data_IF_466218980461
#
_entry.id   IF_466218980461
#
_cell.length_a   1.000
_cell.length_b   1.000
_cell.length_c   1.000
_cell.angle_alpha   90.00
_cell.angle_beta   90.00
_cell.angle_gamma   90.00
#
_symmetry.space_group_name_H-M   'P 1'
#
loop_
_entity.id
_entity.type
_entity.pdbx_description
1 polymer ?
#
# COMPACT_ATOMS: atom_id res chain seq x y z
N UNK A 1 -5.40 -24.32 -3.66
CA UNK A 1 -5.00 -24.18 -2.12
C UNK A 1 -5.53 -23.37 -1.25
N UNK A 2 -6.05 -23.46 -0.55
CA UNK A 2 -6.84 -21.84 0.67
C UNK A 2 -5.66 -21.44 1.22
N UNK A 3 -5.61 -20.47 1.33
CA UNK A 3 -4.32 -19.46 2.44
C UNK A 3 -4.73 -19.22 3.84
N UNK A 4 -4.41 -20.64 5.04
CA UNK A 4 -5.58 -20.68 5.86
C UNK A 4 -5.02 -19.20 6.63
N UNK A 5 -2.88 -19.10 6.43
CA UNK A 5 -2.87 -17.98 7.27
C UNK A 5 -3.16 -17.19 7.13
N UNK A 6 -3.83 -16.42 5.97
CA UNK A 6 -5.01 -15.03 6.02
C UNK A 6 -5.61 -15.00 6.76
N UNK A 7 -7.14 -16.19 6.85
CA UNK A 7 -8.01 -16.32 7.05
C UNK A 7 -7.42 -15.83 8.84
N UNK A 8 -6.81 -16.58 9.63
CA UNK A 8 -6.04 -16.87 11.04
C UNK A 8 -5.77 -15.88 11.42
N UNK A 9 -4.66 -14.93 10.66
CA UNK A 9 -4.46 -13.48 10.46
C UNK A 9 -5.50 -12.09 10.65
N UNK A 10 -6.58 -12.16 10.09
CA UNK A 10 -7.78 -11.26 9.85
C UNK A 10 -8.75 -12.11 11.07
N UNK A 11 -8.76 -13.11 11.63
CA UNK A 11 -9.66 -13.72 12.56
C UNK A 11 -8.87 -12.78 14.04
N UNK A 12 -7.30 -13.07 14.41
CA UNK A 12 -6.45 -12.68 15.41
C UNK A 12 -6.47 -11.02 15.30
N UNK A 13 -6.65 -10.69 13.99
CA UNK A 13 -6.68 -9.17 14.45
C UNK A 13 -8.19 -8.73 14.78
N UNK A 14 -9.31 -9.06 14.45
CA UNK A 14 -10.74 -8.69 15.13
C UNK A 14 -10.29 -9.22 16.75
N UNK A 15 -10.08 -10.15 17.17
CA UNK A 15 -9.54 -10.38 18.85
C UNK A 15 -8.62 -8.76 19.13
N UNK A 16 -7.79 -8.98 18.65
CA UNK A 16 -6.58 -7.51 18.96
C UNK A 16 -7.11 -6.12 18.74
N UNK A 17 -7.97 -5.96 17.91
CA UNK A 17 -9.08 -5.11 17.63
C UNK A 17 -9.94 -4.86 18.66
N UNK A 18 -10.27 -5.98 18.92
CA UNK A 18 -11.63 -5.94 20.19
C UNK A 18 -10.77 -5.55 22.03
N UNK A 19 -9.78 -6.11 21.76
CA UNK A 19 -9.00 -6.01 22.84
C UNK A 19 -8.35 -4.34 22.85
N UNK A 20 -7.90 -3.82 22.22
CA UNK A 20 -7.34 -2.34 22.14
C UNK A 20 -8.78 -1.44 22.20
N UNK A 21 -9.67 -1.86 21.69
CA UNK A 21 -10.96 -0.94 22.36
C UNK A 21 -11.56 -1.31 23.58
N UNK A 22 -11.59 -1.89 24.55
CA UNK A 22 -11.86 -2.52 25.41
C UNK A 22 -10.78 -2.06 26.66
N UNK A 23 -9.77 -2.04 26.18
CA UNK A 23 -8.80 -1.62 27.30
C UNK A 23 -8.52 -0.19 26.61
N UNK A 24 -9.09 0.68 26.01
CA UNK A 24 -8.85 2.39 25.58
C UNK A 24 -7.74 2.78 25.33
N UNK A 25 -6.69 1.43 24.45
CA UNK A 25 -5.59 2.22 24.00
C UNK A 25 -6.08 2.40 22.36
N UNK A 26 -6.32 1.76 21.93
CA UNK A 26 -7.46 2.37 20.37
C UNK A 26 -7.57 4.50 20.29
N UNK A 27 -8.24 4.22 21.56
CA UNK A 27 -8.87 5.80 21.30
C UNK A 27 -7.59 6.76 22.24
N UNK A 28 -6.85 5.86 22.80
CA UNK A 28 -5.88 6.90 23.19
C UNK A 28 -4.66 6.92 21.94
N UNK A 29 -4.77 6.00 20.93
CA UNK A 29 -3.38 6.21 20.12
C UNK A 29 -4.14 7.56 18.98
N UNK A 30 -5.49 7.45 18.85
CA UNK A 30 -6.06 7.84 17.72
C UNK A 30 -5.93 9.36 18.66
N UNK A 31 -6.47 9.53 19.66
CA UNK A 31 -6.10 10.98 20.33
C UNK A 31 -4.45 11.50 20.15
N UNK A 32 -4.03 10.35 20.38
CA UNK A 32 -2.24 11.11 19.93
C UNK A 32 -2.02 11.60 18.46
N UNK A 33 -3.16 10.68 17.43
CA UNK A 33 -2.60 10.85 16.13
C UNK A 33 -3.36 11.94 15.49
N UNK A 34 -4.49 12.68 16.08
CA UNK A 34 -5.11 13.65 15.90
C UNK A 34 -4.40 14.92 16.76
N UNK A 35 -3.96 14.52 17.65
CA UNK A 35 -2.84 15.64 18.16
C UNK A 35 -1.65 16.31 17.30
N UNK A 36 -1.01 14.67 16.57
CA UNK A 36 0.07 15.46 16.42
C UNK A 36 -0.38 15.31 14.84
N UNK A 37 -1.94 14.94 14.06
CA UNK A 37 -1.93 16.19 12.99
C UNK A 37 -2.05 17.25 13.06
N UNK A 38 -2.99 17.81 14.32
CA UNK A 38 -3.30 18.96 13.99
C UNK A 38 -2.24 20.07 14.47
N UNK A 39 -1.18 19.47 15.35
CA UNK A 39 -0.10 20.55 15.19
C UNK A 39 0.86 20.54 14.31
N UNK A 40 0.41 19.37 12.52
CA UNK A 40 1.27 20.19 11.61
C UNK A 40 0.44 21.70 10.69
N UNK A 41 -0.90 22.08 11.29
CA UNK A 41 -1.53 22.99 11.19
C UNK A 41 -2.37 23.06 9.37
N UNK A 42 -2.21 21.47 8.85
CA UNK A 42 -2.98 21.09 7.53
C UNK A 42 -4.51 20.87 7.76
N UNK A 43 -4.96 21.29 8.39
CA UNK A 43 -6.29 20.74 9.10
C UNK A 43 -6.98 19.21 8.94
N UNK A 44 -7.80 18.88 7.96
CA UNK A 44 -7.95 17.46 8.30
C UNK A 44 -6.91 16.56 7.00
N UNK A 45 -6.27 16.87 6.18
CA UNK A 45 -4.83 16.52 5.82
C UNK A 45 -3.87 15.93 6.92
N UNK A 46 -3.57 16.81 7.71
CA UNK A 46 -3.01 16.40 8.97
C UNK A 46 -3.29 15.03 9.54
N UNK A 47 -4.42 14.73 9.76
CA UNK A 47 -4.59 13.47 10.27
C UNK A 47 -4.16 12.25 9.13
N UNK A 48 -4.65 12.41 8.26
CA UNK A 48 -4.54 11.28 7.20
C UNK A 48 -3.07 11.22 6.96
N UNK A 49 -2.14 12.40 7.18
CA UNK A 49 -0.59 12.32 7.31
C UNK A 49 -0.05 11.42 8.26
N UNK A 50 -0.54 11.49 9.63
CA UNK A 50 -0.66 10.87 11.25
C UNK A 50 -0.75 9.58 11.23
N UNK A 51 -2.15 9.44 9.98
CA UNK A 51 -2.30 8.00 10.24
C UNK A 51 -1.65 7.02 9.20
N UNK A 52 -1.46 7.57 7.60
CA UNK A 52 -0.60 6.85 7.16
C UNK A 52 0.99 6.80 7.40
N UNK A 53 1.24 7.58 8.02
CA UNK A 53 2.62 7.13 8.88
C UNK A 53 2.85 6.29 9.89
N UNK A 54 1.73 6.09 10.51
CA UNK A 54 2.05 5.49 11.66
C UNK A 54 1.29 3.88 10.52
N UNK A 55 0.89 3.47 9.97
CA UNK A 55 0.25 2.58 9.29
C UNK A 55 1.66 1.98 8.36
N UNK A 56 1.94 3.40 7.88
CA UNK A 56 3.62 2.68 6.89
C UNK A 56 4.49 2.08 8.14
N UNK A 57 4.86 2.41 9.13
CA UNK A 57 5.85 2.03 10.17
C UNK A 57 5.37 0.88 10.14
N UNK A 58 4.44 0.42 11.18
CA UNK A 58 4.03 -0.84 11.35
C UNK A 58 4.30 -1.97 10.07
N UNK A 59 3.45 -1.44 8.61
CA UNK A 59 3.66 -2.08 7.65
C UNK A 59 4.64 -2.79 7.03
N UNK A 60 5.94 -1.48 7.69
CA UNK A 60 7.45 -2.32 7.28
C UNK A 60 8.11 -3.43 8.13
N UNK A 61 7.16 -3.74 9.74
CA UNK A 61 8.00 -4.47 10.40
C UNK A 61 7.02 -5.88 10.30
N UNK A 62 5.77 -5.97 9.93
CA UNK A 62 4.32 -6.89 9.70
C UNK A 62 4.07 -7.40 8.43
N UNK A 63 3.35 -7.81 8.01
CA UNK A 63 3.10 -8.60 6.79
C UNK A 63 1.99 -6.89 6.17
N UNK A 64 1.88 -6.64 4.87
CA UNK A 64 0.89 -5.65 4.93
C UNK A 64 -0.86 -5.70 5.54
N UNK A 65 -1.05 -7.12 5.38
CA UNK A 65 -2.20 -7.08 5.60
C UNK A 65 -2.52 -7.53 7.18
N UNK A 66 -1.68 -8.12 7.90
CA UNK A 66 -1.70 -8.08 9.35
C UNK A 66 -1.67 -6.30 10.00
N UNK A 67 -0.66 -5.47 9.19
CA UNK A 67 -0.36 -3.97 9.71
C UNK A 67 -2.39 -3.31 9.46
N UNK A 68 -2.50 -3.75 8.58
CA UNK A 68 -3.92 -3.01 8.15
C UNK A 68 -5.13 -3.76 8.79
N UNK A 69 -5.46 -4.17 8.98
CA UNK A 69 -5.91 -4.95 10.25
C UNK A 69 -5.84 -4.66 11.79
N UNK A 70 -4.65 -4.49 12.45
CA UNK A 70 -4.13 -3.66 13.52
C UNK A 70 -4.25 -2.30 13.61
N UNK A 71 -4.40 -1.74 12.69
CA UNK A 71 -3.82 0.20 12.76
C UNK A 71 -5.55 0.79 12.47
N UNK A 72 -6.46 -0.63 11.54
CA UNK A 72 -7.92 -0.09 11.22
C UNK A 72 -8.85 0.29 12.30
N UNK A 73 -8.91 -0.64 13.52
CA UNK A 73 -9.35 -0.03 14.90
C UNK A 73 -9.11 1.62 15.39
N UNK A 74 -7.77 1.98 15.11
CA UNK A 74 -7.32 2.82 15.65
C UNK A 74 -7.92 4.03 14.45
N UNK A 75 -7.58 3.92 13.21
CA UNK A 75 -7.89 5.06 12.10
C UNK A 75 -9.10 4.82 11.83
N UNK A 76 -10.08 4.17 12.94
CA UNK A 76 -11.57 4.42 12.25
C UNK A 76 -12.37 5.10 13.56
N UNK A 77 -11.59 5.08 15.05
CA UNK A 77 -12.13 5.93 15.85
C UNK A 77 -11.32 7.42 15.83
N UNK A 78 -10.11 7.21 14.93
CA UNK A 78 -9.72 8.75 14.76
C UNK A 78 -10.53 9.43 14.09
N UNK A 79 -10.70 8.86 12.89
CA UNK A 79 -11.98 9.60 11.62
C UNK A 79 -12.98 10.07 12.30
N UNK A 80 -14.09 9.07 13.45
CA UNK A 80 -15.22 9.47 14.17
C UNK A 80 -15.32 10.72 14.80
N UNK A 81 -14.04 10.71 15.49
CA UNK A 81 -13.44 11.41 16.45
C UNK A 81 -13.48 13.31 15.53
N UNK A 82 -12.68 13.15 14.56
CA UNK A 82 -12.86 14.21 14.06
C UNK A 82 -14.25 14.56 13.05
N UNK A 83 -15.15 13.40 12.66
CA UNK A 83 -16.00 13.53 11.97
C UNK A 83 -15.75 13.50 10.56
N UNK A 84 -15.03 12.67 10.20
CA UNK A 84 -13.79 12.84 8.47
C UNK A 84 -14.77 11.46 7.97
N UNK A 85 -15.15 10.76 6.85
CA UNK A 85 -15.73 9.74 6.18
C UNK A 85 -14.51 8.23 6.51
N UNK A 86 -15.05 7.59 7.39
CA UNK A 86 -14.46 6.41 7.36
C UNK A 86 -14.33 5.64 6.39
N UNK A 87 -14.76 5.70 5.51
CA UNK A 87 -14.35 5.02 4.01
C UNK A 87 -13.13 5.86 3.55
N UNK A 88 -13.39 6.98 3.51
CA UNK A 88 -11.86 7.76 2.93
C UNK A 88 -10.70 7.35 3.51
N UNK A 89 -10.68 7.42 5.23
CA UNK A 89 -9.91 6.97 5.66
C UNK A 89 -9.39 5.53 5.81
N UNK A 90 -10.08 3.91 5.49
CA UNK A 90 -9.64 2.84 5.38
C UNK A 90 -9.16 2.97 4.09
N UNK A 91 -9.39 3.93 2.89
CA UNK A 91 -8.48 3.58 1.77
C UNK A 91 -7.39 4.46 1.88
N UNK A 92 -7.40 5.06 2.50
CA UNK A 92 -5.84 5.92 3.10
C UNK A 92 -5.00 4.92 3.69
N UNK A 93 -5.80 4.21 4.53
CA UNK A 93 -5.16 3.07 5.34
C UNK A 93 -4.75 1.73 4.50
N UNK A 94 -5.35 1.18 3.44
CA UNK A 94 -5.47 0.42 2.91
C UNK A 94 -4.03 0.91 1.60
N UNK A 95 -3.87 2.13 1.43
CA UNK A 95 -2.82 2.45 0.34
C UNK A 95 -1.19 2.74 0.67
N UNK A 96 -1.62 2.89 2.76
CA UNK A 96 -0.32 3.40 3.42
C UNK A 96 -0.01 1.67 3.66
N UNK A 97 -0.63 0.82 4.16
CA UNK A 97 -0.23 -0.62 4.48
C UNK A 97 0.41 -1.78 3.02
N UNK A 98 -0.04 -0.57 1.75
CA UNK A 98 0.53 -1.73 0.32
C UNK A 98 1.89 -1.02 0.25
N UNK A 99 1.98 -0.02 0.84
CA UNK A 99 3.11 0.53 0.29
C UNK A 99 4.12 0.39 1.51
N UNK A 100 5.15 -0.79 1.04
CA UNK A 100 5.92 -1.20 2.33
C UNK A 100 7.39 -1.75 1.02
N UNK A 101 7.70 -0.55 0.92
CA UNK A 101 9.12 -0.17 0.03
C UNK A 101 10.26 -0.08 0.92
N UNK A 102 10.34 0.01 2.13
CA UNK A 102 11.25 0.99 2.77
C UNK A 102 11.83 -0.76 3.47
N UNK A 103 11.65 -1.81 3.38
CA UNK A 103 11.66 -2.99 4.52
C UNK A 103 11.66 -4.14 3.41
N UNK A 104 12.47 -5.25 3.37
CA UNK A 104 12.47 -6.44 2.32
C UNK A 104 11.97 -7.04 3.28
N UNK A 105 11.52 -7.12 4.32
CA UNK A 105 10.28 -7.95 5.50
C UNK A 105 9.16 -8.05 4.81
N UNK A 106 8.61 -6.97 4.50
CA UNK A 106 7.19 -6.25 4.37
C UNK A 106 6.22 -6.60 2.97
N UNK A 107 6.91 -7.39 1.83
CA UNK A 107 6.36 -8.13 1.22
C UNK A 107 7.63 -8.98 0.18
N UNK A 108 6.72 -10.08 -0.22
CA UNK A 108 7.05 -11.67 -0.37
C UNK A 108 8.22 -11.16 -1.98
N UNK A 109 7.67 -10.19 -2.64
CA UNK A 109 8.55 -10.13 -3.49
C UNK A 109 9.60 -9.81 -3.67
N UNK A 110 10.29 -8.70 -2.49
CA UNK A 110 11.05 -7.71 -1.79
C UNK A 110 12.33 -8.82 -0.87
N UNK A 111 11.86 -10.06 -0.74
CA UNK A 111 12.70 -10.96 -0.31
C UNK A 111 13.09 -11.36 -1.22
N UNK A 112 12.40 -12.05 -2.03
CA UNK A 112 12.40 -13.11 -3.86
C UNK A 112 14.19 -12.05 -4.47
N UNK A 113 13.96 -10.67 -4.43
CA UNK A 113 15.13 -10.10 -5.05
C UNK A 113 15.68 -9.57 -3.73
N UNK A 114 16.20 -9.52 -2.52
CA UNK A 114 16.98 -9.19 -1.67
C UNK A 114 17.86 -10.32 -1.26
N UNK A 115 18.06 -12.01 -1.78
CA UNK A 115 18.53 -12.72 -1.56
C UNK A 115 19.70 -12.99 -3.02
N UNK A 116 19.09 -13.63 -4.12
CA UNK A 116 20.05 -13.11 -5.61
C UNK A 116 20.33 -11.94 -6.25
N UNK A 117 19.60 -10.91 -5.40
CA UNK A 117 20.01 -9.60 -5.86
C UNK A 117 21.17 -8.68 -5.55
N UNK A 118 21.96 -9.02 -4.41
CA UNK A 118 22.78 -8.78 -3.55
C UNK A 118 22.43 -7.78 -2.58
N UNK A 119 20.82 -7.18 -2.32
CA UNK A 119 20.72 -5.94 -2.34
C UNK A 119 21.20 -5.99 -0.47
N UNK A 120 21.80 -4.73 0.23
CA UNK A 120 21.64 -4.44 1.52
C UNK A 120 20.51 -4.47 2.17
N UNK A 121 19.85 -4.40 3.75
CA UNK A 121 18.67 -3.80 4.02
C UNK A 121 18.86 -2.29 3.75
N UNK A 122 19.92 -1.45 4.18
CA UNK A 122 19.97 -0.32 3.65
C UNK A 122 19.87 0.54 2.14
N UNK A 123 19.54 -0.43 0.87
CA UNK A 123 19.88 0.12 -0.01
C UNK A 123 18.15 -0.14 -0.37
N UNK A 124 17.09 -0.70 0.73
CA UNK A 124 15.68 -1.29 0.69
C UNK A 124 15.44 0.30 1.54
N UNK A 125 16.06 0.94 2.58
CA UNK A 125 15.90 1.94 2.86
C UNK A 125 15.80 3.42 2.18
N UNK A 126 16.89 3.40 1.50
CA UNK A 126 17.44 4.21 0.82
C UNK A 126 16.66 5.30 -0.37
N UNK A 127 15.93 3.97 -0.77
CA UNK A 127 15.47 4.16 -2.30
C UNK A 127 13.99 3.96 -1.92
N UNK A 128 13.42 3.59 -0.84
CA UNK A 128 12.34 2.96 -0.31
C UNK A 128 11.40 4.32 0.75
N UNK A 129 12.52 5.10 1.04
CA UNK A 129 12.07 6.11 1.90
C UNK A 129 11.62 7.39 0.89
N UNK A 130 12.13 7.68 -0.10
CA UNK A 130 12.03 9.05 -1.14
C UNK A 130 10.14 8.21 -1.89
N UNK A 131 10.39 7.28 -2.31
CA UNK A 131 9.12 6.38 -2.91
C UNK A 131 8.13 6.28 -1.87
N UNK A 132 8.19 6.31 -0.18
CA UNK A 132 7.21 6.37 0.22
C UNK A 132 6.35 7.70 0.22
N UNK A 133 7.36 8.29 0.57
CA UNK A 133 6.64 10.32 0.49
C UNK A 133 5.98 10.46 -0.12
N UNK A 134 6.99 10.26 -1.57
CA UNK A 134 5.66 10.74 -3.03
C UNK A 134 4.14 9.58 -3.04
N UNK A 135 4.29 8.69 -2.68
CA UNK A 135 3.13 7.97 -2.21
C UNK A 135 2.37 8.24 -1.44
N UNK A 136 2.60 9.04 0.03
CA UNK A 136 1.89 9.78 0.84
C UNK A 136 1.25 10.87 0.20
N UNK A 137 2.65 11.41 0.13
CA UNK A 137 2.20 13.00 -0.59
C UNK A 137 0.58 12.91 -1.40
N UNK A 138 0.81 11.64 -2.61
CA UNK A 138 -0.22 11.29 -3.35
C UNK A 138 -1.42 11.10 -3.09
N UNK A 139 -1.47 9.91 -2.53
CA UNK A 139 -2.59 9.11 -1.36
C UNK A 139 -3.24 10.26 -0.86
N UNK A 140 -2.69 11.34 0.37
CA UNK A 140 -2.92 12.19 0.88
C UNK A 140 -3.50 13.57 -0.10
N UNK A 141 -3.31 13.63 -1.03
CA UNK A 141 -3.49 14.72 -1.65
C UNK A 141 -4.44 14.24 -2.62
N UNK A 142 -5.00 12.81 -3.29
CA UNK A 142 -5.90 12.42 -3.63
C UNK A 142 -6.82 12.07 -3.05
N UNK A 143 -7.14 12.25 -1.47
CA UNK A 143 -8.37 11.79 -0.54
C UNK A 143 -8.41 13.28 -0.05
N UNK A 144 -7.71 13.98 0.12
CA UNK A 144 -8.36 15.35 0.65
C UNK A 144 -8.72 16.28 0.30
N UNK A 145 -8.42 16.43 -1.39
CA UNK A 145 -8.79 17.32 -1.80
C UNK A 145 -10.37 16.42 -2.95
N UNK A 146 -10.41 15.30 -2.49
CA UNK A 146 -11.69 14.62 -2.95
C UNK A 146 -12.25 14.59 -4.08
N UNK A 147 -11.21 14.43 -4.69
CA UNK A 147 -10.76 14.67 -6.50
C UNK A 147 -11.86 13.35 -7.38
N UNK A 148 -12.81 13.47 -6.74
CA UNK A 148 -14.05 11.76 -7.25
C UNK A 148 -14.07 10.98 -6.51
N UNK A 149 -15.19 10.36 -6.35
CA UNK A 149 -15.53 9.07 -5.47
C UNK A 149 -14.20 8.31 -5.63
N UNK A 150 -13.30 7.85 -4.56
CA UNK A 150 -12.85 6.69 -4.50
C UNK A 150 -12.78 5.64 -5.68
N UNK A 151 -14.33 4.92 -6.42
CA UNK A 151 -13.96 4.17 -7.07
C UNK A 151 -14.41 4.51 -8.51
N UNK A 152 -13.91 6.22 -9.09
CA UNK A 152 -13.78 6.97 -9.88
C UNK A 152 -11.91 6.48 -10.67
N UNK A 153 -11.30 6.68 -9.35
CA UNK A 153 -9.54 6.57 -9.67
C UNK A 153 -9.22 5.16 -9.81
N UNK A 154 -10.21 4.12 -8.91
CA UNK A 154 -10.36 2.82 -9.02
C UNK A 154 -10.37 2.31 -10.66
N UNK A 155 -11.77 3.36 -11.15
CA UNK A 155 -11.91 2.53 -12.67
C UNK A 155 -11.24 3.08 -13.54
N UNK A 156 -10.64 4.11 -13.16
CA UNK A 156 -9.52 4.54 -14.20
C UNK A 156 -8.12 3.84 -14.01
N UNK A 157 -7.83 3.46 -13.49
CA UNK A 157 -6.58 2.39 -12.81
C UNK A 157 -6.92 1.48 -13.79
N UNK A 158 -7.60 0.80 -13.37
CA UNK A 158 -8.26 -0.58 -13.66
C UNK A 158 -8.69 -0.67 -15.18
N UNK A 159 -8.85 0.19 -15.50
CA UNK A 159 -9.22 0.65 -16.91
C UNK A 159 -7.76 0.51 -18.00
N UNK A 160 -7.10 1.48 -17.42
CA UNK A 160 -6.12 1.73 -17.48
C UNK A 160 -4.70 0.31 -17.61
N UNK A 161 -5.10 -0.39 -16.69
CA UNK A 161 -4.19 -1.53 -16.38
C UNK A 161 -4.33 -2.65 -17.74
N UNK A 162 -6.00 -2.60 -17.80
CA UNK A 162 -6.37 -3.61 -19.15
C UNK A 162 -5.87 -3.25 -19.75
N UNK A 163 -6.17 -2.16 -20.73
CA UNK A 163 -5.83 -1.14 -21.31
C UNK A 163 -3.98 -1.79 -22.32
N UNK A 164 -3.26 -1.71 -21.28
CA UNK A 164 -1.74 -1.90 -20.84
C UNK A 164 -1.55 -3.18 -20.97
N UNK A 165 -2.14 -4.46 -20.53
CA UNK A 165 -2.34 -5.65 -20.84
C UNK A 165 -2.51 -6.29 -22.20
N UNK A 166 -3.66 -5.53 -22.60
CA UNK A 166 -4.44 -6.19 -23.90
C UNK A 166 -3.61 -5.26 -24.90
N UNK A 167 -2.53 -4.19 -25.00
CA UNK A 167 -1.90 -3.51 -25.78
C UNK A 167 -0.48 -4.60 -25.56
N UNK A 168 0.25 -5.12 -24.74
CA UNK A 168 1.67 -6.00 -24.04
C UNK A 168 0.54 -7.30 -24.93
N UNK A 169 -0.80 -7.69 -24.87
CA UNK A 169 -0.51 -8.84 -25.43
C UNK A 169 -0.89 -9.51 -26.85
N UNK A 170 -1.50 -7.91 -27.80
CA UNK A 170 -1.34 -7.57 -28.97
C UNK A 170 -0.10 -7.63 -29.57
N UNK A 171 0.38 -6.82 -28.68
CA UNK A 171 2.02 -6.72 -29.75
C UNK A 171 2.62 -7.81 -29.85
N UNK A 172 3.03 -8.49 -28.30
CA UNK A 172 3.51 -10.09 -28.03
C UNK A 172 3.00 -10.63 -29.64
N UNK A 173 1.86 -11.13 -29.72
CA UNK A 173 0.93 -11.51 -30.74
C UNK A 173 1.66 -11.31 -32.16
N UNK A 174 1.94 -9.86 -32.56
CA UNK A 174 2.10 -9.84 -33.51
C UNK A 174 3.91 -9.65 -34.03
N UNK A 175 4.53 -9.70 -32.84
CA UNK A 175 6.01 -10.13 -32.58
C UNK A 175 6.12 -11.94 -32.89
N UNK A 176 5.41 -12.45 -32.36
CA UNK A 176 5.80 -13.88 -32.63
C UNK A 176 5.07 -14.64 -34.02
N UNK A 177 4.20 -13.63 -35.20
CA UNK A 177 4.06 -13.80 -36.39
C UNK A 177 5.31 -13.30 -37.29
N UNK A 178 6.43 -12.80 -36.71
CA UNK A 178 7.05 -12.26 -37.78
C UNK A 178 8.24 -13.93 -38.53
N UNK A 179 8.02 -13.83 -39.62
CA UNK A 179 8.68 -14.74 -40.46
C UNK A 179 10.50 -15.17 -40.07
N UNK A 180 11.00 -16.45 -39.78
CA UNK A 180 12.28 -16.13 -39.51
C UNK A 180 12.80 -15.53 -40.20
N UNK A 181 13.79 -14.53 -39.54
CA UNK A 181 14.67 -13.77 -40.50
C UNK A 181 15.89 -14.99 -41.45
N UNK A 182 15.67 -14.45 -42.91
CA UNK A 182 15.75 -15.28 -44.27
C UNK A 182 17.23 -14.51 -44.04
N UNK A 183 18.36 -14.90 -43.26
CA UNK A 183 19.96 -14.69 -43.11
C UNK A 183 20.39 -15.32 -42.87
N UNK A 184 21.03 -16.46 -42.83
CA UNK A 184 21.52 -17.54 -41.95
C UNK A 184 22.17 -18.57 -42.28
N UNK A 185 22.93 -18.67 -43.58
CA UNK A 185 23.08 -19.67 -44.01
C UNK A 185 24.23 -19.48 -45.00
N UNK A 186 25.18 -19.16 -44.66
CA UNK A 186 26.73 -18.76 -45.49
C UNK A 186 27.71 -18.18 -44.51
N UNK A 187 28.03 -19.52 -43.53
CA UNK A 187 29.29 -19.82 -42.42
C UNK A 187 29.43 -20.91 -41.79
N UNK A 188 29.50 -21.72 -42.25
CA UNK A 188 30.11 -23.08 -42.06
C UNK A 188 31.03 -23.86 -42.96
N UNK A 189 31.96 -23.46 -42.81
CA UNK A 189 33.72 -23.89 -42.77
C UNK A 189 33.22 -26.05 -42.59
#
# INVERSE_FOLDING_TARGET
AVKWDVYVTIAAAFGISKALSNSGLAAASARFLVQAGRAVNLGDAGLYVAVYLATFLISNVVTNNAAAALIFPIAADAAEQEGMDILSMSFLLMLAASASFMSPFGYQTNLMVYGPGGYKFKDFVWFGFPMQLVQMAISVLVIALDLGSVWFWWLIVGAGLVLVSVFRTCSLGAMLKRPPAKGASSARI
#
